data_IF_140831636702
#
_entry.id   IF_140831636702
#
_cell.length_a   1.000
_cell.length_b   1.000
_cell.length_c   1.000
_cell.angle_alpha   90.00
_cell.angle_beta   90.00
_cell.angle_gamma   90.00
#
_symmetry.space_group_name_H-M   'P 1'
#
loop_
_entity.id
_entity.type
_entity.pdbx_description
1 polymer ?
#
# COMPACT_ATOMS: atom_id res chain seq x y z
N UNK A 1 -30.29 -16.96 -18.60
CA UNK A 1 -30.19 -17.17 -17.33
C UNK A 1 -28.73 -17.01 -16.82
N UNK A 2 -27.87 -16.41 -17.62
CA UNK A 2 -26.29 -16.02 -17.45
C UNK A 2 -26.00 -14.98 -16.13
N UNK A 3 -25.53 -15.54 -15.13
CA UNK A 3 -25.04 -14.96 -14.06
C UNK A 3 -23.57 -13.95 -14.31
N UNK A 4 -23.57 -13.08 -14.25
CA UNK A 4 -22.68 -12.54 -14.50
C UNK A 4 -21.72 -12.00 -13.23
N UNK A 5 -20.58 -12.97 -13.13
CA UNK A 5 -19.73 -12.39 -12.26
C UNK A 5 -18.54 -11.36 -11.69
N UNK A 6 -19.16 -10.34 -11.98
CA UNK A 6 -18.48 -9.27 -12.32
C UNK A 6 -18.47 -7.52 -11.61
N UNK A 7 -19.07 -7.95 -10.37
CA UNK A 7 -19.18 -7.15 -9.64
C UNK A 7 -18.10 -6.80 -8.69
N UNK A 8 -16.80 -6.97 -8.48
CA UNK A 8 -16.00 -6.34 -8.16
C UNK A 8 -14.37 -5.67 -8.71
N UNK A 9 -14.40 -6.08 -9.92
CA UNK A 9 -13.70 -5.57 -11.14
C UNK A 9 -14.30 -3.51 -10.88
N UNK A 10 -15.17 -4.16 -11.20
CA UNK A 10 -15.87 -2.35 -11.89
C UNK A 10 -16.11 -1.33 -11.03
N UNK A 11 -15.58 -1.83 -9.71
CA UNK A 11 -15.42 -0.79 -8.28
C UNK A 11 -14.01 0.45 -8.69
N UNK A 12 -13.13 -0.34 -8.96
CA UNK A 12 -12.00 0.28 -8.86
C UNK A 12 -11.63 1.12 -10.41
N UNK A 13 -11.99 0.38 -11.59
CA UNK A 13 -12.11 1.17 -12.99
C UNK A 13 -13.20 2.23 -13.43
N UNK A 14 -14.23 2.07 -12.52
CA UNK A 14 -15.09 3.16 -12.45
C UNK A 14 -14.73 4.92 -12.36
N UNK A 15 -14.11 4.71 -12.04
CA UNK A 15 -13.99 5.85 -10.71
C UNK A 15 -12.53 6.97 -11.45
N UNK A 16 -11.80 6.40 -12.24
CA UNK A 16 -11.07 7.46 -12.75
C UNK A 16 -10.93 8.24 -13.98
N UNK A 17 -11.49 8.98 -14.46
CA UNK A 17 -11.43 10.00 -15.19
C UNK A 17 -11.03 11.50 -14.58
N UNK A 18 -11.03 11.34 -13.15
CA UNK A 18 -9.77 12.19 -12.47
C UNK A 18 -8.65 11.95 -11.88
N UNK A 19 -7.62 12.92 -12.36
CA UNK A 19 -5.91 12.50 -11.96
C UNK A 19 -6.18 11.89 -10.63
N UNK A 20 -5.91 11.16 -10.19
CA UNK A 20 -5.53 10.68 -8.75
C UNK A 20 -4.82 11.42 -8.59
N UNK A 21 -4.71 12.25 -7.33
CA UNK A 21 -3.95 13.30 -6.59
C UNK A 21 -3.03 12.20 -5.53
N UNK A 22 -2.49 11.17 -6.17
CA UNK A 22 -1.45 10.20 -5.29
C UNK A 22 0.05 10.52 -4.91
N UNK A 23 -0.03 11.08 -3.73
CA UNK A 23 1.42 11.51 -3.15
C UNK A 23 1.95 10.32 -2.26
N UNK A 24 3.86 10.35 -2.54
CA UNK A 24 4.31 9.75 -1.68
C UNK A 24 4.18 10.80 -0.55
N UNK A 25 3.54 10.29 0.60
CA UNK A 25 3.69 11.75 2.04
C UNK A 25 5.16 11.13 2.67
N UNK A 26 5.53 9.99 3.11
CA UNK A 26 6.81 9.20 3.98
C UNK A 26 7.42 8.05 3.28
N UNK A 27 8.66 7.74 3.23
CA UNK A 27 9.55 6.98 3.17
C UNK A 27 10.48 6.62 3.49
N UNK A 28 10.98 4.99 3.66
CA UNK A 28 12.16 4.39 4.45
C UNK A 28 12.89 3.97 3.22
N UNK A 29 13.62 4.09 2.76
CA UNK A 29 14.37 3.36 1.28
C UNK A 29 14.50 2.57 1.84
N UNK A 30 14.09 1.32 0.58
CA UNK A 30 14.34 0.15 0.93
C UNK A 30 12.79 -0.69 1.60
N UNK A 31 12.61 0.12 2.56
CA UNK A 31 11.75 -0.64 3.49
C UNK A 31 10.22 -0.65 3.07
N UNK A 32 10.04 0.51 3.27
CA UNK A 32 8.59 0.48 2.85
C UNK A 32 8.67 2.37 2.51
N UNK A 33 7.12 2.53 1.70
CA UNK A 33 6.75 3.49 1.36
C UNK A 33 5.47 4.18 1.75
N UNK A 34 5.03 5.08 2.27
CA UNK A 34 3.57 5.90 2.60
C UNK A 34 2.88 6.42 1.21
N UNK A 35 1.28 6.32 1.04
CA UNK A 35 1.18 6.90 0.19
C UNK A 35 -0.37 7.64 0.46
N UNK A 36 -0.66 9.03 -0.08
CA UNK A 36 -2.21 9.05 0.28
C UNK A 36 -2.48 9.72 -0.92
N UNK A 37 -3.90 9.28 -1.13
CA UNK A 37 -4.90 10.24 -2.10
C UNK A 37 -6.07 10.65 -1.44
N UNK A 38 -7.08 11.33 -2.56
CA UNK A 38 -8.33 11.63 -1.60
C UNK A 38 -9.18 10.13 -0.76
N UNK A 39 -8.94 9.20 -1.20
CA UNK A 39 -9.67 7.73 -0.09
C UNK A 39 -9.12 6.86 0.26
N UNK A 40 -7.53 7.36 0.54
CA UNK A 40 -7.19 6.86 1.50
C UNK A 40 -5.56 6.77 2.30
N UNK A 41 -4.47 5.74 2.82
CA UNK A 41 -3.64 6.00 3.29
C UNK A 41 -3.06 4.23 2.78
N UNK A 42 -2.28 4.70 1.86
CA UNK A 42 -1.71 3.34 1.48
C UNK A 42 0.15 3.04 1.98
N UNK A 43 0.32 1.76 2.28
CA UNK A 43 1.26 1.24 2.86
C UNK A 43 2.04 0.40 1.97
N UNK A 44 2.97 0.48 0.77
CA UNK A 44 3.65 -0.33 0.50
C UNK A 44 5.46 -1.16 1.27
N UNK A 45 4.94 -2.10 1.53
CA UNK A 45 5.93 -3.12 2.59
C UNK A 45 7.35 -3.71 1.56
N UNK A 46 8.71 -3.62 1.23
CA UNK A 46 9.04 -4.13 1.10
C UNK A 46 9.65 -5.29 1.78
N UNK A 47 9.16 -6.94 1.03
CA UNK A 47 9.59 -8.08 1.97
C UNK A 47 10.95 -8.51 1.57
N UNK A 48 11.54 -8.72 2.12
CA UNK A 48 13.06 -9.83 1.30
C UNK A 48 13.47 -10.70 2.77
N UNK A 49 13.27 -11.91 2.09
CA UNK A 49 13.52 -13.16 2.66
C UNK A 49 14.98 -13.92 2.03
N UNK A 50 15.71 -12.87 1.35
CA UNK A 50 17.68 -13.00 0.65
C UNK A 50 17.44 -13.94 -0.43
N UNK A 51 17.17 -14.78 -0.45
CA UNK A 51 16.44 -15.43 -1.83
C UNK A 51 15.19 -14.79 -2.63
N UNK A 52 14.28 -14.31 -2.45
CA UNK A 52 13.37 -13.54 -3.36
C UNK A 52 13.10 -12.20 -2.23
N UNK A 53 12.88 -11.02 -2.97
CA UNK A 53 12.19 -10.12 -2.80
C UNK A 53 10.21 -9.79 -3.56
N UNK A 54 9.77 -9.28 -2.61
CA UNK A 54 8.07 -8.87 -3.46
C UNK A 54 7.96 -7.69 -2.28
N UNK A 55 6.52 -7.19 -3.19
CA UNK A 55 5.76 -6.03 -2.05
C UNK A 55 4.48 -6.61 -1.89
N UNK A 56 4.23 -6.54 -0.74
CA UNK A 56 3.07 -6.54 -0.02
C UNK A 56 2.25 -4.70 0.35
N UNK A 57 1.63 -4.74 -0.53
CA UNK A 57 0.40 -2.81 -0.66
C UNK A 57 -0.51 -2.80 -0.09
N UNK A 58 -1.22 -2.28 1.23
CA UNK A 58 -2.05 -2.72 1.74
C UNK A 58 -3.05 -0.91 1.50
N UNK A 59 -3.87 -1.18 1.98
CA UNK A 59 -4.80 -0.36 2.22
C UNK A 59 -5.03 0.12 3.82
N UNK A 60 -4.67 1.02 4.64
CA UNK A 60 -4.42 1.45 6.27
C UNK A 60 -5.89 1.50 6.19
N UNK A 61 -6.67 1.18 7.60
CA UNK A 61 -8.11 0.82 7.88
C UNK A 61 -7.79 2.19 8.84
N UNK A 62 -9.22 2.85 9.06
CA UNK A 62 -8.96 4.00 10.08
C UNK A 62 -8.18 3.67 11.69
N UNK A 63 -8.05 2.54 11.97
CA UNK A 63 -7.27 2.78 13.33
C UNK A 63 -5.82 2.91 13.03
N UNK A 64 -5.22 2.39 11.90
CA UNK A 64 -4.34 2.64 11.49
C UNK A 64 -3.60 3.76 11.47
N UNK A 65 -4.95 4.38 10.80
CA UNK A 65 -4.54 5.88 10.56
C UNK A 65 -4.47 6.70 11.48
N UNK A 66 -5.57 6.64 12.93
CA UNK A 66 -5.70 7.63 13.56
C UNK A 66 -3.98 7.21 14.25
N UNK A 67 -3.26 5.88 14.82
CA UNK A 67 -2.13 5.49 15.28
C UNK A 67 -0.78 6.62 14.10
N UNK A 68 -1.40 6.22 13.14
CA UNK A 68 -0.22 7.00 12.35
C UNK A 68 -0.05 8.54 12.69
N UNK A 69 -1.27 9.30 13.18
CA UNK A 69 -1.66 10.51 12.74
C UNK A 69 -1.21 11.17 14.45
N UNK A 70 -1.28 9.86 15.10
CA UNK A 70 -0.56 10.32 16.95
C UNK A 70 0.61 9.74 16.60
N UNK A 71 1.24 8.80 16.35
CA UNK A 71 2.74 8.66 16.67
C UNK A 71 3.71 8.81 15.31
N UNK A 72 2.60 9.07 14.10
CA UNK A 72 4.11 9.33 12.88
C UNK A 72 4.92 8.61 12.78
N UNK A 73 6.26 8.46 11.91
CA UNK A 73 6.53 7.47 11.22
C UNK A 73 7.19 6.43 12.24
N UNK A 74 7.20 6.40 13.43
CA UNK A 74 7.64 5.13 14.49
C UNK A 74 6.30 4.27 14.34
N UNK A 75 5.39 4.40 14.27
CA UNK A 75 4.21 3.37 14.12
C UNK A 75 4.37 2.91 12.97
N UNK A 76 4.14 3.43 11.40
CA UNK A 76 4.64 2.65 10.13
C UNK A 76 5.72 1.98 10.28
N UNK A 77 7.21 2.29 11.02
CA UNK A 77 7.99 1.86 10.88
C UNK A 77 7.73 0.27 11.76
N UNK A 78 7.03 -0.03 12.61
CA UNK A 78 6.60 -0.80 13.58
C UNK A 78 5.63 -1.72 12.69
N UNK A 79 4.87 -1.00 11.90
CA UNK A 79 3.41 -1.54 11.27
C UNK A 79 4.52 -2.11 10.08
N UNK A 80 5.34 -1.87 8.92
CA UNK A 80 6.48 -2.78 8.48
C UNK A 80 6.95 -3.44 8.26
N UNK A 81 7.67 -3.49 9.70
CA UNK A 81 8.57 -4.43 9.97
C UNK A 81 7.55 -6.00 10.63
N UNK A 82 6.48 -5.71 11.11
CA UNK A 82 5.40 -6.55 11.66
C UNK A 82 4.93 -7.29 10.40
N UNK A 83 4.36 -6.60 9.06
CA UNK A 83 4.28 -6.74 7.89
C UNK A 83 5.04 -7.80 7.51
N UNK A 84 6.29 -7.33 6.96
CA UNK A 84 7.16 -8.24 6.45
C UNK A 84 7.67 -9.80 7.28
N UNK A 85 7.79 -9.63 8.75
CA UNK A 85 7.91 -10.51 9.32
C UNK A 85 7.03 -11.71 8.82
N UNK A 86 6.03 -11.15 8.76
CA UNK A 86 4.35 -12.02 8.76
C UNK A 86 4.39 -12.85 7.85
N UNK A 87 4.94 -11.61 6.00
CA UNK A 87 4.78 -12.36 4.80
C UNK A 87 5.98 -13.69 5.17
N UNK A 88 7.01 -12.98 5.68
CA UNK A 88 8.26 -13.87 5.57
C UNK A 88 7.63 -15.67 6.23
N UNK A 89 7.16 -15.51 7.53
CA UNK A 89 6.74 -16.58 8.22
C UNK A 89 5.25 -17.23 7.43
N UNK A 90 4.39 -16.67 6.22
CA UNK A 90 3.57 -17.16 5.87
C UNK A 90 2.71 -17.16 6.96
N UNK A 91 2.23 -15.81 7.74
CA UNK A 91 1.00 -15.98 8.65
C UNK A 91 0.39 -14.56 8.44
N UNK A 92 1.09 -14.06 7.19
CA UNK A 92 -0.12 -12.54 7.56
C UNK A 92 -1.58 -12.60 7.27
N UNK A 93 -2.33 -13.45 6.75
CA UNK A 93 -3.88 -12.99 7.15
C UNK A 93 -4.26 -13.56 7.97
N UNK A 94 -3.93 -14.70 8.76
CA UNK A 94 -4.08 -14.71 10.40
C UNK A 94 -3.93 -13.56 11.62
N UNK A 95 -3.36 -12.76 11.04
CA UNK A 95 -2.72 -11.20 12.08
C UNK A 95 -3.39 -10.04 11.24
N UNK A 96 -3.67 -9.83 10.14
CA UNK A 96 -3.90 -8.57 9.74
C UNK A 96 -4.83 -8.75 8.71
N UNK A 97 -5.87 -8.24 8.40
CA UNK A 97 -7.17 -7.84 7.92
C UNK A 97 -7.35 -6.34 6.86
N UNK A 98 -6.15 -6.12 6.25
CA UNK A 98 -6.03 -4.81 5.72
C UNK A 98 -6.62 -5.33 4.39
N UNK A 99 -7.15 -4.47 3.58
CA UNK A 99 -7.52 -5.08 1.95
C UNK A 99 -6.34 -4.51 0.74
N UNK A 100 -5.37 -5.24 0.25
CA UNK A 100 -5.14 -5.35 -0.80
C UNK A 100 -5.42 -3.71 -1.73
N UNK A 101 -4.89 -3.56 -2.31
CA UNK A 101 -4.34 -2.15 -3.26
C UNK A 101 -4.79 -2.70 -4.30
N UNK A 102 -5.66 -2.16 -5.05
CA UNK A 102 -6.18 -2.39 -6.64
C UNK A 102 -5.29 -2.32 -7.51
N UNK A 103 -4.56 -2.67 -8.61
CA UNK A 103 -3.82 -2.52 -9.58
C UNK A 103 -3.52 -0.85 -10.36
N UNK A 104 -4.65 -0.33 -10.28
CA UNK A 104 -4.52 0.98 -11.00
C UNK A 104 -4.16 1.91 -9.88
N UNK A 105 -4.62 1.69 -8.37
CA UNK A 105 -3.64 2.96 -7.52
C UNK A 105 -2.29 2.21 -7.12
N UNK A 106 -1.68 0.71 -7.54
CA UNK A 106 -0.21 0.57 -7.08
C UNK A 106 0.58 1.08 -8.65
N UNK A 107 -0.06 1.14 -9.84
CA UNK A 107 0.52 2.00 -10.61
C UNK A 107 0.86 3.51 -10.56
N UNK A 108 -0.39 3.94 -9.89
CA UNK A 108 -0.44 5.00 -9.68
C UNK A 108 0.67 5.32 -8.42
N UNK A 109 1.04 4.75 -7.69
CA UNK A 109 1.73 4.87 -6.71
C UNK A 109 3.45 4.96 -7.44
N UNK A 110 3.24 3.79 -7.99
CA UNK A 110 4.38 3.18 -8.90
C UNK A 110 5.42 4.96 -9.52
N UNK A 111 4.12 5.47 -10.31
CA UNK A 111 4.63 6.57 -11.58
C UNK A 111 4.91 7.81 -10.33
N UNK A 112 4.54 8.11 -9.33
CA UNK A 112 5.23 8.83 -8.00
C UNK A 112 6.37 8.50 -7.25
N UNK A 113 6.76 6.75 -7.05
CA UNK A 113 8.07 6.50 -7.17
C UNK A 113 8.66 6.95 -7.65
N UNK A 114 8.94 6.49 -8.79
CA UNK A 114 9.23 6.68 -10.19
C UNK A 114 10.16 8.38 -10.37
N UNK A 115 9.52 9.37 -10.09
CA UNK A 115 9.45 11.01 -10.02
C UNK A 115 9.93 10.95 -8.83
N UNK A 116 9.78 11.04 -7.89
CA UNK A 116 10.95 11.03 -6.36
C UNK A 116 11.79 10.68 -6.50
N UNK A 117 12.16 9.44 -6.88
CA UNK A 117 13.62 8.48 -6.97
C UNK A 117 14.36 9.50 -8.27
N UNK A 118 14.11 9.63 -9.12
CA UNK A 118 14.55 10.86 -10.54
C UNK A 118 14.88 12.34 -9.38
N UNK A 119 14.14 12.71 -8.80
CA UNK A 119 14.21 14.06 -8.19
C UNK A 119 15.28 13.95 -6.96
N UNK A 120 15.70 12.49 -6.14
CA UNK A 120 16.15 12.17 -5.35
C UNK A 120 17.75 11.74 -5.46
N UNK A 121 18.19 11.78 -6.87
CA UNK A 121 18.87 11.48 -7.39
C UNK A 121 19.64 13.05 -8.10
#
# INVERSE_FOLDING_TARGET
MILNNNTWASSCEFQNQGKTNMHLIEIEPYLWELYKDNEGIYLNVNVNNQATSWEKTIILDQRAIQEYLEQGRPFINNLACRIENSQIRNDYEKYYSYRDVCLVKKNAMLEIFLTWKKSSI
#
